data_IF_134271036924
#
_entry.id   IF_134271036924
#
_cell.length_a   1.000
_cell.length_b   1.000
_cell.length_c   1.000
_cell.angle_alpha   90.00
_cell.angle_beta   90.00
_cell.angle_gamma   90.00
#
_symmetry.space_group_name_H-M   'P 1'
#
loop_
_entity.id
_entity.type
_entity.pdbx_description
1 polymer ?
#
# COMPACT_ATOMS: atom_id res chain seq x y z
N UNK A 1 29.33 1.39 -5.00
CA UNK A 1 28.70 0.34 -4.55
C UNK A 1 29.27 -1.19 -4.61
N UNK A 2 29.40 -1.47 -3.26
CA UNK A 2 29.95 -2.35 -3.22
C UNK A 2 29.58 -3.65 -3.36
N UNK A 3 30.05 -5.15 -3.77
CA UNK A 3 29.40 -6.19 -4.55
C UNK A 3 28.74 -6.95 -3.18
N UNK A 4 29.02 -6.79 -2.02
CA UNK A 4 28.07 -7.44 -0.92
C UNK A 4 26.84 -6.63 -0.73
N UNK A 5 26.90 -5.29 -1.11
CA UNK A 5 25.55 -4.57 -1.14
C UNK A 5 24.52 -5.05 -1.89
N UNK A 6 25.05 -5.07 -3.38
CA UNK A 6 24.50 -5.66 -4.70
C UNK A 6 24.30 -6.86 -4.37
N UNK A 7 24.60 -7.05 -3.82
CA UNK A 7 24.17 -9.30 -3.12
C UNK A 7 23.00 -9.02 -2.29
N UNK A 8 22.77 -7.90 -1.76
CA UNK A 8 21.39 -8.36 -0.54
C UNK A 8 20.48 -6.69 -0.93
N UNK A 9 20.87 -6.07 -2.40
CA UNK A 9 19.66 -4.76 -2.93
C UNK A 9 18.86 -5.61 -2.84
N UNK A 10 18.12 -6.69 -3.53
CA UNK A 10 16.86 -7.13 -3.74
C UNK A 10 16.51 -7.11 -2.36
N UNK A 11 16.85 -7.37 -0.98
CA UNK A 11 16.44 -7.92 0.32
C UNK A 11 16.41 -6.48 0.87
N UNK A 12 16.97 -5.42 0.65
CA UNK A 12 16.27 -3.92 0.79
C UNK A 12 15.07 -3.66 -0.06
N UNK A 13 15.34 -4.03 -1.19
CA UNK A 13 14.33 -3.30 -1.89
C UNK A 13 12.72 -3.82 -1.62
N UNK A 14 13.11 -5.65 -1.49
CA UNK A 14 11.45 -6.10 -1.01
C UNK A 14 11.18 -5.21 0.39
N UNK A 15 11.76 -4.88 1.11
CA UNK A 15 11.44 -4.63 2.41
C UNK A 15 10.47 -2.98 2.24
N UNK A 16 10.87 -2.10 1.24
CA UNK A 16 10.12 -0.99 1.18
C UNK A 16 8.92 -1.32 0.19
N UNK A 17 9.23 -2.45 -0.90
CA UNK A 17 7.82 -2.44 -1.89
C UNK A 17 6.78 -3.56 -0.98
N UNK A 18 7.39 -3.99 -0.04
CA UNK A 18 6.35 -4.49 1.25
C UNK A 18 5.79 -3.74 1.89
N UNK A 19 6.10 -2.61 2.49
CA UNK A 19 5.85 -1.74 3.16
C UNK A 19 4.99 -0.71 2.21
N UNK A 20 5.62 -0.22 0.88
CA UNK A 20 4.25 -0.05 0.05
C UNK A 20 2.76 -0.57 -0.19
N UNK A 21 3.16 -1.80 -0.34
CA UNK A 21 2.06 -2.61 -0.92
C UNK A 21 1.39 -2.86 1.06
N UNK A 22 1.95 -2.91 1.66
CA UNK A 22 1.33 -3.05 3.33
C UNK A 22 0.56 -1.88 3.48
N UNK A 23 0.92 -0.20 3.37
CA UNK A 23 0.49 0.58 3.85
C UNK A 23 -0.70 0.77 2.80
N UNK A 24 -0.93 0.81 1.07
CA UNK A 24 -2.00 0.64 0.31
C UNK A 24 -3.38 0.14 1.03
N UNK A 25 -3.07 -1.06 1.82
CA UNK A 25 -4.68 -1.58 2.30
C UNK A 25 -5.20 -0.84 3.23
N UNK A 26 -4.33 0.17 3.95
CA UNK A 26 -4.56 0.74 4.92
C UNK A 26 -5.48 2.07 4.23
N UNK A 27 -6.81 1.95 4.49
CA UNK A 27 -8.46 2.34 4.34
C UNK A 27 -8.07 4.25 4.43
N UNK A 28 -7.48 5.18 3.34
CA UNK A 28 -7.76 6.35 4.20
C UNK A 28 -9.57 7.34 4.10
N UNK A 29 -10.03 6.65 4.02
CA UNK A 29 -11.66 7.31 3.67
C UNK A 29 -11.73 7.79 2.35
N UNK A 30 -10.89 8.11 1.71
CA UNK A 30 -10.55 8.43 0.12
C UNK A 30 -11.78 7.30 -0.68
N UNK A 31 -12.07 8.25 -1.59
CA UNK A 31 -12.76 7.34 -2.70
C UNK A 31 -11.96 6.87 -3.60
N UNK A 32 -11.73 5.47 -4.21
CA UNK A 32 -10.73 4.92 -4.88
C UNK A 32 -11.38 3.95 -5.45
N UNK A 33 -11.13 3.94 -6.68
CA UNK A 33 -12.22 2.94 -7.85
C UNK A 33 -11.56 1.31 -7.47
N UNK A 34 -10.43 1.60 -7.02
CA UNK A 34 -9.78 -0.32 -7.32
C UNK A 34 -10.60 -0.70 -5.70
N UNK A 35 -11.41 0.08 -5.06
CA UNK A 35 -12.09 -0.89 -3.40
C UNK A 35 -13.25 -1.46 -4.12
N UNK A 36 -13.65 -0.95 -5.58
CA UNK A 36 -14.35 -1.71 -6.42
C UNK A 36 -13.64 -3.13 -7.02
N UNK A 37 -12.41 -2.98 -6.95
CA UNK A 37 -12.00 -4.02 -7.63
C UNK A 37 -12.51 -5.76 -7.26
N UNK A 38 -12.67 -6.68 -8.26
CA UNK A 38 -13.07 -8.09 -7.02
C UNK A 38 -14.62 -7.96 -6.87
N UNK A 39 -15.20 -7.30 -7.26
CA UNK A 39 -16.94 -7.16 -6.70
C UNK A 39 -17.63 -7.82 -8.28
N UNK A 40 -18.20 -8.91 -8.28
CA UNK A 40 -18.72 -9.64 -9.18
C UNK A 40 -20.07 -9.16 -9.70
N UNK A 41 -20.83 -8.70 -10.56
CA UNK A 41 -21.97 -8.51 -10.61
C UNK A 41 -22.72 -9.57 -11.26
N UNK A 42 -23.80 -9.57 -10.60
CA UNK A 42 -25.11 -11.21 -11.37
C UNK A 42 -25.80 -9.88 -12.55
N UNK A 43 -25.04 -10.11 -13.75
CA UNK A 43 -26.09 -9.21 -14.86
C UNK A 43 -25.73 -10.30 -15.94
N UNK A 44 -27.32 -10.29 -16.38
CA UNK A 44 -27.78 -11.29 -17.59
C UNK A 44 -27.67 -12.79 -17.59
N UNK A 45 -27.73 -13.17 -15.87
CA UNK A 45 -27.55 -14.51 -15.57
C UNK A 45 -26.23 -15.07 -15.27
N UNK A 46 -24.99 -14.90 -15.46
CA UNK A 46 -23.57 -14.59 -15.58
C UNK A 46 -22.83 -13.59 -14.51
N UNK A 47 -21.66 -14.03 -13.78
CA UNK A 47 -21.25 -13.17 -13.01
C UNK A 47 -20.25 -12.54 -13.54
N UNK A 48 -20.17 -11.26 -13.75
CA UNK A 48 -18.97 -10.23 -14.18
C UNK A 48 -18.73 -9.44 -13.63
N UNK A 49 -17.39 -8.91 -13.59
CA UNK A 49 -16.91 -8.14 -12.97
C UNK A 49 -17.26 -6.40 -13.26
N UNK A 50 -17.50 -5.63 -12.13
CA UNK A 50 -17.99 -4.63 -12.40
C UNK A 50 -17.84 -3.73 -13.35
N UNK A 51 -16.46 -3.33 -13.47
CA UNK A 51 -15.61 -3.09 -14.36
C UNK A 51 -16.48 -3.06 -15.70
N UNK A 52 -16.84 -4.56 -16.38
CA UNK A 52 -16.98 -4.59 -17.22
C UNK A 52 -18.84 -4.36 -18.06
N UNK A 53 -19.90 -4.43 -16.20
CA UNK A 53 -20.93 -3.52 -16.31
C UNK A 53 -21.54 -2.33 -16.81
N UNK A 54 -20.19 -1.59 -16.16
CA UNK A 54 -20.17 -0.10 -16.22
C UNK A 54 -18.95 0.43 -16.10
N UNK A 55 -18.83 1.80 -15.98
CA UNK A 55 -17.44 2.97 -15.84
C UNK A 55 -18.02 3.28 -14.80
N UNK A 56 -16.65 3.79 -13.71
CA UNK A 56 -16.76 3.79 -12.37
C UNK A 56 -15.79 5.05 -12.99
N UNK A 57 -16.16 5.79 -11.71
CA UNK A 57 -15.65 7.24 -11.99
C UNK A 57 -15.19 7.93 -10.47
N UNK A 58 -14.27 9.21 -10.17
CA UNK A 58 -14.44 10.09 -8.45
C UNK A 58 -14.57 10.91 -9.37
N UNK A 59 -15.73 11.53 -8.74
CA UNK A 59 -16.66 12.73 -8.36
C UNK A 59 -16.01 13.76 -7.80
N UNK A 60 -15.64 13.10 -6.06
CA UNK A 60 -15.14 14.05 -5.04
C UNK A 60 -14.55 12.98 -4.50
N UNK A 61 -13.58 13.77 -3.36
CA UNK A 61 -12.82 12.87 -2.51
C UNK A 61 -12.69 12.01 -1.89
N UNK A 62 -14.41 11.49 -1.43
CA UNK A 62 -15.57 10.83 -0.82
C UNK A 62 -17.02 10.07 -1.49
N UNK A 63 -16.65 10.22 -3.02
CA UNK A 63 -17.73 10.17 -3.66
C UNK A 63 -17.25 9.36 -5.10
N UNK A 64 -17.46 8.33 -5.13
CA UNK A 64 -17.19 7.37 -6.20
C UNK A 64 -18.71 7.42 -7.27
N UNK A 65 -18.96 7.26 -8.72
CA UNK A 65 -19.99 6.81 -9.21
C UNK A 65 -19.86 6.00 -10.24
N UNK A 66 -20.77 5.15 -10.28
CA UNK A 66 -21.13 3.71 -10.96
C UNK A 66 -22.07 4.28 -12.15
N UNK A 67 -21.49 4.20 -13.83
CA UNK A 67 -22.57 4.80 -14.87
C UNK A 67 -22.35 3.49 -15.50
N UNK A 68 -23.52 2.29 -15.20
CA UNK A 68 -23.82 0.86 -16.01
C UNK A 68 -24.13 1.34 -17.12
N UNK A 69 -23.65 0.40 -18.34
CA UNK A 69 -24.16 0.72 -19.39
C UNK A 69 -25.23 0.07 -20.11
N UNK A 70 -26.19 -0.88 -19.52
CA UNK A 70 -27.37 -0.98 -19.19
C UNK A 70 -28.09 -0.50 -18.23
N UNK A 71 -29.17 0.21 -17.84
CA UNK A 71 -29.65 0.77 -16.63
C UNK A 71 -30.50 -0.75 -15.76
N UNK A 72 -30.53 -1.79 -16.19
CA UNK A 72 -31.36 -2.63 -16.13
C UNK A 72 -30.51 -3.45 -14.98
N UNK A 73 -29.43 -3.35 -15.32
CA UNK A 73 -28.52 -4.00 -14.05
C UNK A 73 -28.19 -2.94 -12.93
N UNK A 74 -28.62 -2.20 -12.83
CA UNK A 74 -28.92 -1.29 -11.54
C UNK A 74 -28.50 -1.52 -10.40
N UNK A 75 -29.76 -2.80 -10.44
CA UNK A 75 -29.78 -3.15 -9.01
C UNK A 75 -29.32 -4.66 -8.33
N UNK A 76 -28.65 -5.35 -9.66
CA UNK A 76 -27.73 -5.88 -9.22
C UNK A 76 -26.54 -5.25 -9.21
N UNK A 77 -26.01 -4.16 -9.60
CA UNK A 77 -24.74 -3.51 -8.89
C UNK A 77 -24.81 -2.42 -7.80
N UNK A 78 -25.92 -2.62 -7.57
CA UNK A 78 -26.66 -1.88 -6.22
C UNK A 78 -26.32 -2.98 -4.53
N UNK A 79 -27.07 -4.18 -4.99
CA UNK A 79 -27.24 -5.38 -4.16
C UNK A 79 -25.52 -6.15 -4.61
N UNK A 80 -24.90 -6.41 -5.49
CA UNK A 80 -23.60 -6.54 -5.19
C UNK A 80 -22.35 -5.84 -4.75
N UNK A 81 -22.58 -4.34 -4.54
CA UNK A 81 -21.77 -3.32 -3.71
C UNK A 81 -22.57 -3.54 -2.30
N UNK A 82 -23.16 -3.76 -2.11
CA UNK A 82 -23.83 -4.20 -0.68
C UNK A 82 -23.24 -5.42 0.27
N UNK A 83 -23.58 -6.49 -0.87
CA UNK A 83 -23.11 -8.08 -0.42
C UNK A 83 -21.58 -7.65 0.16
N UNK A 84 -20.68 -7.18 -0.81
CA UNK A 84 -19.66 -6.56 -0.63
C UNK A 84 -19.09 -6.34 0.71
N UNK A 85 -19.38 -5.76 1.80
CA UNK A 85 -19.59 -5.41 2.93
C UNK A 85 -18.51 -4.47 2.77
N UNK A 86 -18.25 -3.43 2.14
CA UNK A 86 -17.16 -2.34 2.02
C UNK A 86 -17.20 -1.23 2.67
N UNK A 87 -18.47 -1.52 3.52
CA UNK A 87 -18.80 0.11 4.57
C UNK A 87 -19.33 1.23 3.74
N UNK A 88 -19.60 1.11 3.15
CA UNK A 88 -20.22 2.02 2.17
C UNK A 88 -21.72 1.73 1.73
N UNK A 89 -22.21 2.74 1.92
CA UNK A 89 -23.95 2.92 1.46
C UNK A 89 -23.81 3.62 -0.48
N UNK A 90 -24.02 2.18 -0.99
CA UNK A 90 -24.39 2.63 -2.42
C UNK A 90 -25.88 3.33 -2.48
N UNK A 91 -26.01 4.40 -3.28
CA UNK A 91 -27.35 5.04 -3.60
C UNK A 91 -27.84 5.04 -5.08
N UNK A 92 -28.71 4.57 -5.50
CA UNK A 92 -29.23 4.43 -6.39
C UNK A 92 -30.32 5.40 -6.99
N UNK A 93 -29.68 6.20 -8.56
CA UNK A 93 -30.20 7.70 -8.32
C UNK A 93 -31.18 7.37 -10.00
N UNK A 94 -31.33 6.12 -10.30
CA UNK A 94 -32.11 5.68 -11.75
C UNK A 94 -31.41 5.88 -13.03
N UNK A 95 -30.15 6.25 -13.11
CA UNK A 95 -29.22 6.62 -14.03
C UNK A 95 -27.92 5.85 -13.08
N UNK A 96 -27.80 6.01 -12.28
CA UNK A 96 -25.87 5.51 -12.08
C UNK A 96 -26.44 5.45 -10.43
N UNK A 97 -25.41 4.61 -10.06
CA UNK A 97 -25.24 4.46 -8.25
C UNK A 97 -24.01 5.65 -7.82
N UNK A 98 -24.53 6.20 -6.83
CA UNK A 98 -23.59 6.69 -5.92
C UNK A 98 -22.81 6.38 -4.95
N UNK A 99 -21.56 6.18 -4.51
CA UNK A 99 -21.42 5.36 -3.46
C UNK A 99 -20.10 6.64 -2.38
N UNK A 100 -20.71 7.01 -1.67
CA UNK A 100 -20.31 7.55 -0.53
C UNK A 100 -19.64 7.46 0.62
N UNK A 101 -18.59 7.27 0.91
CA UNK A 101 -17.64 7.05 1.71
C UNK A 101 -18.00 8.07 3.35
N UNK A 102 -18.28 7.00 4.12
CA UNK A 102 -18.41 7.68 5.58
C UNK A 102 -17.13 8.29 6.07
N UNK A 103 -17.77 9.82 6.76
CA UNK A 103 -16.29 10.53 7.51
C UNK A 103 -16.06 9.20 8.79
N UNK A 104 -14.46 9.39 8.35
CA UNK A 104 -13.84 8.92 9.38
C UNK A 104 -13.61 9.84 10.59
N UNK A 105 -14.21 9.43 11.80
CA UNK A 105 -13.86 9.80 13.18
C UNK A 105 -12.86 10.31 13.34
N UNK A 106 -11.92 10.85 14.61
CA UNK A 106 -11.00 11.55 14.84
C UNK A 106 -10.22 10.38 15.49
N UNK A 107 -11.04 9.66 16.23
CA UNK A 107 -10.43 8.19 17.04
C UNK A 107 -10.06 7.52 15.83
N UNK A 108 -10.99 7.06 14.40
CA UNK A 108 -10.83 5.97 13.32
C UNK A 108 -9.47 6.50 12.68
N UNK A 109 -9.18 7.93 12.17
CA UNK A 109 -7.78 8.20 11.98
C UNK A 109 -6.81 8.08 12.48
N UNK A 110 -6.63 8.18 14.10
CA UNK A 110 -5.56 8.15 15.33
C UNK A 110 -5.24 6.81 15.25
N UNK A 111 -6.20 5.88 15.10
CA UNK A 111 -6.35 4.48 14.89
C UNK A 111 -5.65 3.80 13.58
N UNK A 112 -5.83 4.23 12.74
CA UNK A 112 -5.20 4.07 11.30
C UNK A 112 -3.57 4.80 11.15
N UNK A 113 -3.38 5.49 11.92
CA UNK A 113 -1.89 6.23 12.10
C UNK A 113 -1.35 5.02 13.17
N UNK A 114 -1.87 4.45 14.26
CA UNK A 114 -1.33 3.47 14.96
C UNK A 114 -0.79 2.21 14.24
N UNK A 115 -1.87 1.89 13.32
CA UNK A 115 -1.44 0.96 12.50
C UNK A 115 -0.31 0.91 11.58
N UNK A 116 -0.47 2.51 10.94
CA UNK A 116 0.88 2.74 9.93
C UNK A 116 1.65 2.68 11.04
N UNK A 117 2.02 2.81 12.20
CA UNK A 117 3.59 3.01 12.40
C UNK A 117 3.66 1.65 12.64
N UNK A 118 2.81 0.90 13.10
CA UNK A 118 3.40 -0.42 13.82
C UNK A 118 3.81 -1.19 12.55
N UNK A 119 3.06 -1.07 10.89
CA UNK A 119 3.62 -1.15 9.68
C UNK A 119 5.11 -0.91 9.56
N UNK A 120 4.90 0.42 9.63
CA UNK A 120 6.42 1.23 9.59
C UNK A 120 7.82 0.40 10.57
N UNK A 121 7.19 -0.09 11.83
CA UNK A 121 8.52 -0.34 12.63
C UNK A 121 8.67 -1.91 12.12
N UNK A 122 7.78 -2.58 11.71
CA UNK A 122 7.66 -4.15 10.55
C UNK A 122 9.01 -3.74 9.69
N UNK A 123 8.37 -2.91 8.71
CA UNK A 123 9.41 -3.02 7.68
C UNK A 123 11.14 -2.45 8.22
N UNK A 124 11.53 -0.98 9.13
CA UNK A 124 12.45 -0.96 9.75
C UNK A 124 13.54 -2.08 9.98
N UNK A 125 12.31 -3.13 10.96
CA UNK A 125 13.38 -4.44 11.32
C UNK A 125 13.59 -5.38 10.23
N UNK A 126 12.65 -5.11 9.50
CA UNK A 126 13.41 -6.09 7.55
C UNK A 126 14.45 -5.65 7.39
N UNK A 127 14.87 -4.17 6.81
CA UNK A 127 15.98 -3.60 7.01
C UNK A 127 17.14 -3.46 7.63
N UNK A 128 16.77 -3.73 8.83
CA UNK A 128 17.92 -4.32 10.17
C UNK A 128 18.36 -5.42 9.67
N UNK A 129 17.40 -6.15 9.94
CA UNK A 129 18.27 -7.57 9.94
C UNK A 129 18.72 -7.63 8.11
N UNK A 130 18.58 -7.01 6.64
CA UNK A 130 19.29 -7.39 5.90
C UNK A 130 20.84 -6.43 6.08
N UNK A 131 20.67 -5.58 7.07
CA UNK A 131 21.99 -4.75 7.47
C UNK A 131 22.65 -5.58 8.01
N UNK A 132 22.11 -6.51 8.80
CA UNK A 132 22.77 -7.37 9.82
C UNK A 132 23.52 -8.35 9.26
N UNK A 133 23.08 -9.17 8.21
CA UNK A 133 23.68 -9.91 7.33
C UNK A 133 24.76 -8.81 6.51
N UNK A 134 24.56 -7.86 5.71
CA UNK A 134 25.36 -7.46 4.80
C UNK A 134 26.53 -7.22 5.74
N UNK A 135 26.41 -6.86 7.09
CA UNK A 135 27.59 -5.95 7.78
C UNK A 135 28.32 -7.83 7.95
N UNK A 136 27.97 -9.12 8.72
CA UNK A 136 28.40 -10.38 8.76
C UNK A 136 29.18 -10.56 8.02
N UNK A 137 28.56 -10.58 6.46
CA UNK A 137 29.42 -10.56 5.01
C UNK A 137 30.55 -10.64 4.90
N UNK A 138 30.68 -8.68 5.03
CA UNK A 138 31.56 -8.24 4.99
C UNK A 138 32.91 -8.74 6.19
N UNK A 139 32.29 -8.70 7.65
CA UNK A 139 33.55 -9.02 8.71
C UNK A 139 34.10 -10.22 8.41
N UNK A 140 33.26 -11.26 7.89
CA UNK A 140 33.56 -12.57 7.64
C UNK A 140 34.67 -12.47 6.47
N UNK A 141 34.61 -11.71 5.34
CA UNK A 141 35.29 -11.45 4.20
C UNK A 141 36.56 -10.94 4.48
N UNK A 142 36.75 -10.02 5.23
CA UNK A 142 38.14 -9.35 6.38
C UNK A 142 38.56 -10.35 7.10
N UNK A 143 37.77 -11.08 7.85
CA UNK A 143 38.48 -12.41 8.60
C UNK A 143 39.19 -13.07 7.82
N UNK A 144 38.53 -13.68 6.63
CA UNK A 144 39.09 -14.37 5.94
C UNK A 144 40.03 -13.86 4.85
N UNK A 145 40.31 -12.68 5.10
CA UNK A 145 41.54 -11.88 4.41
C UNK A 145 41.42 -12.01 2.74
N UNK A 146 40.07 -11.77 2.43
CA UNK A 146 40.00 -11.57 1.26
C UNK A 146 39.68 -9.98 0.84
N UNK A 147 39.55 -9.36 1.74
CA UNK A 147 39.62 -8.03 1.77
C UNK A 147 39.95 -7.02 3.06
N UNK A 148 40.61 -5.98 2.84
CA UNK A 148 41.85 -4.97 3.86
C UNK A 148 41.07 -4.50 4.53
N UNK A 149 41.57 -4.05 5.88
CA UNK A 149 40.73 -3.70 7.08
C UNK A 149 40.16 -2.46 6.38
N UNK A 150 40.84 -1.07 5.05
CA UNK A 150 40.24 -0.37 5.07
C UNK A 150 39.45 -0.66 3.74
N UNK A 151 39.01 -1.37 3.62
CA UNK A 151 38.25 -1.78 2.52
C UNK A 151 36.68 -1.94 3.24
N UNK A 152 36.81 -2.94 4.54
CA UNK A 152 36.01 -3.30 5.19
C UNK A 152 35.44 -1.89 5.83
N UNK A 153 36.13 -1.12 6.34
CA UNK A 153 35.59 0.32 6.63
C UNK A 153 34.57 1.26 5.85
N UNK A 154 35.37 1.20 4.16
CA UNK A 154 34.91 1.34 3.48
C UNK A 154 33.52 0.95 3.24
N UNK A 155 33.09 -0.54 3.19
CA UNK A 155 32.41 -1.15 2.62
C UNK A 155 31.38 -0.82 3.54
N UNK A 156 31.39 -0.46 5.16
CA UNK A 156 30.55 -1.02 5.93
C UNK A 156 29.77 0.58 5.95
N UNK A 157 30.97 1.77 5.47
CA UNK A 157 30.23 3.25 5.51
C UNK A 157 29.52 3.38 4.26
N UNK A 158 29.40 2.32 3.10
CA UNK A 158 28.47 2.47 1.66
C UNK A 158 27.48 2.27 2.37
N UNK A 159 27.27 0.71 3.32
CA UNK A 159 26.09 0.47 3.47
C UNK A 159 25.28 1.17 4.51
N UNK A 160 25.83 1.76 5.76
CA UNK A 160 25.37 2.83 6.22
C UNK A 160 24.61 3.67 5.70
N UNK A 161 25.08 4.07 4.58
CA UNK A 161 24.63 5.24 4.18
C UNK A 161 23.10 4.83 3.08
N UNK A 162 23.35 3.77 2.52
CA UNK A 162 22.40 2.89 1.93
C UNK A 162 21.16 2.57 2.92
N UNK A 163 21.25 1.95 4.12
CA UNK A 163 20.40 1.45 5.09
C UNK A 163 19.66 2.87 5.27
N UNK A 164 20.72 3.83 5.64
CA UNK A 164 19.95 5.69 6.08
C UNK A 164 18.66 5.87 4.90
N UNK A 165 19.48 5.78 3.40
CA UNK A 165 18.50 5.71 2.02
C UNK A 165 16.76 5.11 2.67
N UNK A 166 17.02 4.19 2.94
CA UNK A 166 15.55 2.87 3.13
C UNK A 166 14.92 3.30 3.69
N UNK A 167 15.55 4.01 5.18
CA UNK A 167 15.37 4.10 6.76
C UNK A 167 14.37 5.55 6.22
N UNK A 168 14.97 6.71 5.39
CA UNK A 168 14.23 7.63 4.95
C UNK A 168 13.08 7.90 4.01
N UNK A 169 13.50 6.91 3.22
CA UNK A 169 12.36 6.26 2.10
C UNK A 169 11.09 5.77 3.06
N UNK A 170 11.60 4.80 3.70
CA UNK A 170 9.97 4.56 4.54
C UNK A 170 9.45 5.19 5.49
N UNK A 171 10.42 6.62 5.93
CA UNK A 171 9.62 7.48 6.69
C UNK A 171 8.80 8.37 5.65
N UNK A 172 9.18 8.74 4.58
CA UNK A 172 8.48 9.50 3.46
C UNK A 172 7.72 8.78 3.18
N UNK A 173 7.49 7.48 3.19
CA UNK A 173 6.11 6.94 2.26
C UNK A 173 5.21 7.17 3.63
N UNK A 174 5.54 6.74 5.00
CA UNK A 174 4.69 6.74 6.41
C UNK A 174 4.01 8.16 6.56
N UNK A 175 4.97 9.28 6.24
CA UNK A 175 4.76 10.50 6.35
C UNK A 175 3.55 11.07 5.43
N UNK A 176 3.67 10.65 3.80
CA UNK A 176 2.79 11.03 3.05
C UNK A 176 1.20 9.94 3.70
N UNK A 177 0.97 8.96 3.75
CA UNK A 177 0.23 8.49 3.78
C UNK A 177 -0.37 8.67 5.16
N UNK A 178 0.31 9.18 6.40
CA UNK A 178 -0.47 9.92 7.30
C UNK A 178 -1.08 11.48 6.77
N UNK A 179 -0.40 12.04 6.45
CA UNK A 179 -1.41 13.04 5.69
C UNK A 179 -2.74 12.48 5.26
N UNK A 180 -2.42 11.75 4.31
CA UNK A 180 -3.86 11.23 3.48
C UNK A 180 -5.07 11.12 4.44
N UNK A 181 -4.54 10.28 5.35
CA UNK A 181 -5.24 9.78 6.65
C UNK A 181 -5.90 11.27 7.69
N UNK A 182 -5.04 12.13 7.57
CA UNK A 182 -5.48 13.14 8.58
C UNK A 182 -6.08 14.57 7.58
N UNK A 183 -6.01 14.21 6.29
CA UNK A 183 -6.61 15.40 5.49
C UNK A 183 -8.28 15.36 5.27
N UNK A 184 -8.47 14.06 5.53
CA UNK A 184 -10.04 14.26 4.69
C UNK A 184 -11.21 14.73 5.82
#
# INVERSE_FOLDING_TARGET
MNQYLQQHQNELNQAVEFFKKDIASIRTGRANPAMLDGILVSAYGAKAPLQQVGSISVVDARCLVISPWDKNVLKDIEKAISEADLGVNPVNEGDKIRITMPQPTEEDRRERVKKLNEKLERAKVNVRQARDKIKEVIERAESDKEIAEDDKFRFLKEMEEEIKKRNDELQELRDKKEKEIMTI
#
